data_IF_791412624357
#
_entry.id   IF_791412624357
#
_cell.length_a   1.000
_cell.length_b   1.000
_cell.length_c   1.000
_cell.angle_alpha   90.00
_cell.angle_beta   90.00
_cell.angle_gamma   90.00
#
_symmetry.space_group_name_H-M   'P 1'
#
loop_
_entity.id
_entity.type
_entity.pdbx_description
1 polymer ?
#
# COMPACT_ATOMS: atom_id res chain seq x y z
N UNK A 1 23.14 34.00 -27.26
CA UNK A 1 22.13 32.90 -26.89
C UNK A 1 21.73 32.64 -27.24
N UNK A 2 20.72 31.23 -27.53
CA UNK A 2 20.14 30.76 -28.20
C UNK A 2 18.54 31.84 -27.61
N UNK A 3 17.77 32.03 -28.72
CA UNK A 3 16.40 32.42 -28.54
C UNK A 3 15.93 31.57 -28.51
N UNK A 4 15.92 30.37 -29.07
CA UNK A 4 14.62 29.35 -29.75
C UNK A 4 13.98 28.75 -28.77
N UNK A 5 12.96 28.80 -28.84
CA UNK A 5 11.92 28.55 -27.93
C UNK A 5 11.65 29.10 -26.25
N UNK A 6 11.62 30.31 -26.79
CA UNK A 6 11.74 31.47 -25.95
C UNK A 6 13.02 31.40 -24.04
N UNK A 7 14.37 30.40 -25.11
CA UNK A 7 15.15 30.05 -23.70
C UNK A 7 14.59 28.36 -23.08
N UNK A 8 13.40 27.77 -22.98
CA UNK A 8 13.09 26.96 -22.50
C UNK A 8 13.57 25.45 -22.93
N UNK A 9 14.25 25.16 -24.04
CA UNK A 9 15.18 23.96 -24.13
C UNK A 9 16.40 24.77 -24.70
N UNK A 10 17.99 24.04 -24.29
CA UNK A 10 18.53 24.19 -25.12
C UNK A 10 19.41 22.96 -26.02
N UNK A 11 19.68 23.37 -27.24
CA UNK A 11 19.80 22.17 -28.59
C UNK A 11 19.07 22.20 -29.06
N UNK A 12 19.44 21.32 -30.75
CA UNK A 12 18.41 21.21 -31.50
C UNK A 12 17.14 20.18 -31.50
N UNK A 13 16.16 21.19 -31.91
CA UNK A 13 14.90 19.91 -31.83
C UNK A 13 15.10 18.16 -32.28
N UNK A 14 14.65 17.26 -31.47
CA UNK A 14 14.74 15.92 -31.87
C UNK A 14 13.68 15.64 -32.85
N UNK A 15 13.57 15.92 -33.98
CA UNK A 15 13.08 15.99 -35.06
C UNK A 15 12.41 14.32 -35.01
N UNK A 16 13.40 13.06 -35.07
CA UNK A 16 12.60 12.13 -35.11
C UNK A 16 11.62 11.80 -33.60
N UNK A 17 12.17 11.90 -32.53
CA UNK A 17 11.68 11.37 -31.33
C UNK A 17 9.87 12.35 -31.76
N UNK A 18 9.94 14.23 -31.63
CA UNK A 18 8.83 14.20 -32.06
C UNK A 18 7.48 13.67 -32.89
N UNK A 19 8.62 13.26 -34.29
CA UNK A 19 7.63 12.63 -35.24
C UNK A 19 7.07 11.47 -34.52
N UNK A 20 7.74 10.71 -34.21
CA UNK A 20 7.43 9.11 -32.90
C UNK A 20 6.17 9.11 -32.08
N UNK A 21 6.43 10.57 -31.26
CA UNK A 21 5.56 10.94 -30.53
C UNK A 21 4.43 11.20 -31.16
N UNK A 22 4.84 11.78 -32.04
CA UNK A 22 3.29 12.10 -32.79
C UNK A 22 1.70 10.95 -33.29
N UNK A 23 3.28 10.11 -34.15
CA UNK A 23 2.73 9.09 -34.99
C UNK A 23 2.13 7.91 -33.59
N UNK A 24 2.95 7.88 -32.98
CA UNK A 24 2.60 6.83 -31.65
C UNK A 24 1.13 7.30 -30.93
N UNK A 25 1.10 8.42 -31.02
CA UNK A 25 -0.40 9.20 -30.27
C UNK A 25 -1.56 8.83 -31.15
N UNK A 26 -1.33 9.17 -32.41
CA UNK A 26 -2.34 9.14 -33.48
C UNK A 26 -2.62 7.62 -33.35
N UNK A 27 -2.01 6.47 -33.57
CA UNK A 27 -1.96 5.32 -33.31
C UNK A 27 -3.01 4.89 -32.11
N UNK A 28 -2.65 5.20 -30.75
CA UNK A 28 -3.16 5.05 -29.40
C UNK A 28 -4.80 5.81 -29.26
N UNK A 29 -4.65 7.23 -30.13
CA UNK A 29 -6.15 7.77 -29.71
C UNK A 29 -7.40 6.82 -30.57
N UNK A 30 -7.02 6.17 -31.74
CA UNK A 30 -7.96 5.67 -32.24
C UNK A 30 -8.77 4.28 -31.25
N UNK A 31 -7.17 3.44 -30.66
CA UNK A 31 -8.25 2.32 -30.06
C UNK A 31 -8.24 3.06 -28.14
N UNK A 32 -7.40 4.07 -28.30
CA UNK A 32 -7.77 3.98 -26.72
C UNK A 32 -9.40 4.15 -25.49
N UNK A 33 -10.45 4.19 -26.63
CA UNK A 33 -11.45 4.00 -25.83
C UNK A 33 -11.61 2.93 -25.12
N UNK A 34 -11.80 2.19 -26.84
CA UNK A 34 -12.08 0.71 -26.50
C UNK A 34 -11.07 -0.51 -25.58
N UNK A 35 -9.75 -0.14 -25.64
CA UNK A 35 -8.72 -0.60 -24.75
C UNK A 35 -9.24 -0.07 -22.74
N UNK A 36 -9.26 1.09 -22.70
CA UNK A 36 -9.87 1.96 -21.70
C UNK A 36 -10.83 1.03 -21.02
N UNK A 37 -12.00 0.81 -21.84
CA UNK A 37 -13.00 0.03 -21.30
C UNK A 37 -12.73 -1.28 -20.74
N UNK A 38 -11.48 -2.05 -21.94
CA UNK A 38 -11.34 -3.51 -21.68
C UNK A 38 -10.46 -3.44 -19.97
N UNK A 39 -9.31 -2.36 -20.18
CA UNK A 39 -8.54 -2.58 -18.77
C UNK A 39 -9.49 -2.06 -17.65
N UNK A 40 -10.46 -1.22 -17.83
CA UNK A 40 -11.40 -0.58 -16.99
C UNK A 40 -11.60 -1.89 -16.12
N UNK A 41 -12.73 -3.25 -16.76
CA UNK A 41 -13.21 -4.50 -16.55
C UNK A 41 -11.97 -5.11 -15.97
N UNK A 42 -10.98 -5.43 -16.53
CA UNK A 42 -9.79 -6.22 -15.44
C UNK A 42 -9.30 -5.89 -14.48
N UNK A 43 -9.46 -4.10 -14.49
CA UNK A 43 -8.89 -3.71 -13.48
C UNK A 43 -10.35 -3.39 -12.09
N UNK A 44 -11.48 -4.05 -12.67
CA UNK A 44 -12.42 -3.68 -11.44
C UNK A 44 -12.51 -5.32 -11.13
N UNK A 45 -12.30 -6.35 -11.56
CA UNK A 45 -11.99 -7.61 -11.42
C UNK A 45 -11.05 -7.86 -10.15
N UNK A 46 -9.68 -7.25 -10.36
CA UNK A 46 -8.83 -6.84 -9.13
C UNK A 46 -9.55 -5.80 -7.97
N UNK A 47 -10.16 -5.32 -7.85
CA UNK A 47 -10.75 -4.60 -7.11
C UNK A 47 -11.65 -5.01 -6.26
N UNK A 48 -12.76 -5.89 -6.81
CA UNK A 48 -13.47 -6.64 -6.14
C UNK A 48 -13.24 -7.56 -5.93
N UNK A 49 -12.23 -8.55 -6.27
CA UNK A 49 -12.05 -10.41 -6.09
C UNK A 49 -10.74 -9.90 -4.38
N UNK A 50 -9.96 -9.22 -5.05
CA UNK A 50 -8.95 -8.87 -3.85
C UNK A 50 -9.33 -8.90 -2.30
N UNK A 51 -9.98 -8.27 -1.66
CA UNK A 51 -10.78 -8.07 -0.78
C UNK A 51 -11.62 -9.48 -0.39
N UNK A 52 -12.21 -10.11 -0.99
CA UNK A 52 -12.76 -10.86 -0.95
C UNK A 52 -11.68 -12.35 -0.64
N UNK A 53 -10.75 -12.53 -1.25
CA UNK A 53 -9.81 -13.56 -1.44
C UNK A 53 -8.69 -13.04 -0.68
N UNK A 54 -8.50 -11.61 -0.29
CA UNK A 54 -7.44 -11.50 0.80
C UNK A 54 -7.62 -10.89 1.95
N UNK A 55 -7.60 -11.07 3.22
CA UNK A 55 -8.13 -11.05 4.59
C UNK A 55 -7.16 -9.73 4.80
N UNK A 56 -8.24 -8.49 5.83
CA UNK A 56 -7.44 -7.25 5.95
C UNK A 56 -6.59 -6.26 5.26
N UNK A 57 -7.37 -6.45 3.81
CA UNK A 57 -7.25 -5.49 2.60
C UNK A 57 -7.55 -4.72 2.49
N UNK A 58 -6.92 -2.93 2.03
CA UNK A 58 -7.68 -2.15 1.62
C UNK A 58 -7.43 -1.70 0.26
N UNK A 59 -8.51 -1.61 -0.89
CA UNK A 59 -8.49 -1.04 -2.60
C UNK A 59 -8.60 0.30 -2.02
N UNK A 60 -7.49 1.21 -2.84
CA UNK A 60 -7.48 2.57 -2.20
C UNK A 60 -7.83 3.31 -3.86
N UNK A 61 -7.95 4.55 -3.88
CA UNK A 61 -8.61 5.25 -4.83
C UNK A 61 -10.13 5.61 -4.97
N UNK A 62 -10.60 6.48 -6.12
CA UNK A 62 -11.74 7.09 -6.42
C UNK A 62 -12.51 5.31 -7.40
N UNK A 63 -13.73 4.78 -7.16
CA UNK A 63 -14.17 3.88 -7.67
C UNK A 63 -14.53 4.52 -9.01
N UNK A 64 -14.30 5.18 -9.57
CA UNK A 64 -14.89 5.83 -11.15
C UNK A 64 -13.92 6.80 -11.67
N UNK A 65 -13.43 7.54 -10.90
CA UNK A 65 -12.02 8.93 -11.66
C UNK A 65 -10.71 8.40 -11.03
N UNK A 66 -10.22 7.13 -11.52
CA UNK A 66 -9.19 6.68 -12.03
C UNK A 66 -8.88 6.01 -13.35
N UNK A 67 -7.63 6.01 -13.48
CA UNK A 67 -6.84 5.75 -14.73
C UNK A 67 -7.38 4.04 -15.09
N UNK A 68 -7.57 3.07 -16.09
CA UNK A 68 -8.26 2.36 -16.40
C UNK A 68 -7.64 1.34 -16.51
N UNK A 69 -6.19 1.20 -15.71
CA UNK A 69 -5.36 0.05 -16.40
C UNK A 69 -4.49 0.02 -14.82
N UNK A 70 -4.66 0.50 -13.67
CA UNK A 70 -4.15 1.05 -12.79
C UNK A 70 -5.28 0.36 -11.25
N UNK A 71 -5.33 -0.27 -10.61
CA UNK A 71 -5.55 -0.58 -9.30
C UNK A 71 -4.17 -0.62 -7.98
N UNK A 72 -4.92 -0.11 -6.86
CA UNK A 72 -3.61 -0.32 -6.33
C UNK A 72 -4.17 -0.56 -4.59
N UNK A 73 -3.98 -1.44 -4.10
CA UNK A 73 -4.34 -2.12 -2.79
C UNK A 73 -3.17 -1.78 -2.26
N UNK A 74 -3.46 -2.20 -0.33
CA UNK A 74 -3.12 -2.62 0.25
C UNK A 74 -3.05 -3.41 1.48
N UNK A 75 -2.17 -4.00 1.84
CA UNK A 75 -2.05 -5.41 2.90
C UNK A 75 -1.71 -4.95 4.01
N UNK A 76 -2.26 -5.39 4.73
CA UNK A 76 -2.25 -5.19 6.34
C UNK A 76 -1.00 -6.55 7.07
N UNK A 77 -0.19 -6.27 7.36
CA UNK A 77 1.14 -7.04 8.26
C UNK A 77 1.69 -7.64 7.19
N UNK A 78 1.99 -6.99 6.00
CA UNK A 78 2.87 -7.35 5.03
C UNK A 78 3.59 -6.12 4.31
N UNK A 79 5.11 -6.83 4.47
CA UNK A 79 6.23 -5.93 4.24
C UNK A 79 6.05 -5.62 2.73
N UNK A 80 5.88 -4.86 1.85
CA UNK A 80 5.59 -4.71 0.50
C UNK A 80 6.74 -5.06 0.01
N UNK A 81 8.01 -4.82 -0.02
CA UNK A 81 9.29 -5.58 -0.74
C UNK A 81 9.54 -6.44 -0.80
N UNK A 82 8.82 -7.64 0.22
CA UNK A 82 8.97 -9.01 0.44
C UNK A 82 8.08 -9.59 -0.19
N UNK A 83 6.49 -8.74 -0.59
CA UNK A 83 5.36 -8.83 -1.11
C UNK A 83 5.80 -8.77 -2.43
N UNK A 84 6.53 -7.63 -3.01
CA UNK A 84 6.61 -7.39 -4.62
C UNK A 84 7.80 -8.66 -4.80
N UNK A 85 8.81 -8.79 -3.86
CA UNK A 85 9.71 -9.78 -4.74
C UNK A 85 9.25 -11.39 -4.38
N UNK A 86 8.02 -11.81 -3.64
CA UNK A 86 7.65 -12.89 -3.89
C UNK A 86 6.04 -12.90 -5.08
N UNK A 87 6.10 -12.06 -5.46
CA UNK A 87 4.75 -11.84 -6.50
C UNK A 87 5.79 -12.06 -7.93
N UNK A 88 6.93 -11.73 -7.90
CA UNK A 88 8.39 -11.47 -9.57
C UNK A 88 8.42 -12.36 -9.13
N UNK A 89 8.92 -13.29 -8.13
CA UNK A 89 9.35 -15.31 -8.44
C UNK A 89 7.91 -15.82 -8.71
N UNK A 90 6.70 -15.19 -8.82
CA UNK A 90 5.20 -16.30 -9.42
C UNK A 90 5.07 -15.63 -10.72
N UNK A 91 6.21 -14.59 -11.70
CA UNK A 91 6.20 -14.27 -12.51
C UNK A 91 4.87 -13.07 -13.00
N UNK A 92 5.00 -11.60 -12.24
CA UNK A 92 4.41 -10.93 -11.97
C UNK A 92 4.79 -9.61 -11.44
N UNK A 93 5.25 -9.06 -12.66
CA UNK A 93 5.97 -7.75 -12.32
C UNK A 93 4.86 -6.74 -11.52
N UNK A 94 5.03 -6.30 -10.54
CA UNK A 94 4.03 -4.87 -10.36
C UNK A 94 5.03 -4.29 -9.22
N UNK A 95 4.05 -3.10 -9.11
CA UNK A 95 5.03 -2.01 -8.28
C UNK A 95 4.81 -1.59 -6.60
N UNK A 96 5.83 -1.32 -5.68
CA UNK A 96 4.98 -0.44 -4.91
C UNK A 96 4.21 1.08 -5.24
N UNK A 97 3.18 1.38 -4.69
CA UNK A 97 2.59 2.83 -5.35
C UNK A 97 3.25 3.61 -4.67
N UNK A 98 4.21 3.69 -3.71
CA UNK A 98 5.49 4.68 -3.71
C UNK A 98 6.35 4.72 -4.07
N UNK A 99 7.25 5.43 -5.47
CA UNK A 99 8.63 5.71 -5.66
C UNK A 99 9.33 5.43 -4.58
N UNK A 100 9.67 3.83 -4.03
CA UNK A 100 10.85 3.84 -3.64
C UNK A 100 12.00 4.30 -3.84
N UNK A 101 12.28 5.84 -3.68
CA UNK A 101 13.49 6.13 -3.98
C UNK A 101 14.00 6.00 -2.74
N UNK A 102 15.16 4.87 -2.82
CA UNK A 102 16.08 4.14 -1.70
C UNK A 102 16.96 5.31 -0.67
N UNK A 103 16.63 6.43 -0.93
CA UNK A 103 17.22 7.81 -0.33
C UNK A 103 16.52 8.83 1.11
N UNK A 104 15.32 8.30 1.08
CA UNK A 104 14.38 8.93 2.03
C UNK A 104 13.14 8.09 2.47
N UNK A 105 13.14 7.97 3.52
CA UNK A 105 12.49 6.40 4.18
C UNK A 105 10.84 7.25 4.18
N UNK A 106 10.47 8.17 3.80
CA UNK A 106 9.43 8.67 4.23
C UNK A 106 8.33 7.87 3.71
N UNK A 107 7.12 7.68 4.35
CA UNK A 107 5.79 7.21 3.82
C UNK A 107 5.26 8.31 2.66
N UNK A 108 5.07 7.53 1.18
CA UNK A 108 4.50 8.13 0.16
C UNK A 108 3.60 9.55 0.38
N UNK A 109 3.94 10.39 0.38
CA UNK A 109 3.42 11.66 0.29
C UNK A 109 1.97 11.83 -0.41
N UNK A 110 1.60 10.70 -1.18
CA UNK A 110 0.38 11.02 -1.70
C UNK A 110 -0.52 9.58 -0.89
N UNK A 111 -0.03 8.71 -0.87
CA UNK A 111 -0.81 7.88 0.31
C UNK A 111 -1.02 8.73 1.41
N UNK A 112 0.05 9.28 2.08
CA UNK A 112 -0.03 10.11 3.38
C UNK A 112 -0.98 10.99 2.92
N UNK A 113 -0.79 11.82 2.39
CA UNK A 113 -2.11 12.73 2.02
C UNK A 113 -3.91 12.13 1.71
N UNK A 114 -4.26 10.79 1.51
CA UNK A 114 -5.19 10.09 1.50
C UNK A 114 -5.37 9.42 2.67
N UNK A 115 -4.61 9.70 3.52
CA UNK A 115 -4.72 8.91 5.17
C UNK A 115 -4.96 7.43 4.83
N UNK A 116 -4.71 6.46 3.99
CA UNK A 116 -4.46 5.52 3.62
C UNK A 116 -3.53 4.50 4.62
N UNK A 117 -3.65 3.03 4.37
CA UNK A 117 -2.19 2.45 4.55
C UNK A 117 -1.10 2.25 4.19
N UNK A 118 -0.04 3.07 4.31
CA UNK A 118 0.87 2.67 3.27
C UNK A 118 1.93 1.65 3.50
N UNK A 119 1.79 0.66 4.51
CA UNK A 119 2.23 -0.72 4.42
C UNK A 119 1.32 -1.66 3.50
N UNK A 120 2.50 -2.58 3.08
CA UNK A 120 1.81 -3.48 2.12
C UNK A 120 1.20 -2.78 0.66
N UNK A 121 1.78 -2.20 0.43
CA UNK A 121 1.10 -0.99 -0.57
C UNK A 121 1.92 -1.71 -2.02
N UNK A 122 0.57 -2.39 -2.62
CA UNK A 122 1.09 -3.34 -4.35
C UNK A 122 0.23 -1.89 -5.61
N UNK A 123 0.76 -1.83 -6.35
CA UNK A 123 0.46 -1.23 -7.42
C UNK A 123 0.53 -2.01 -8.42
N UNK A 124 -0.96 -2.77 -9.19
CA UNK A 124 -0.74 -3.37 -10.73
C UNK A 124 -0.97 -2.13 -11.58
N UNK A 125 -0.34 -2.55 -12.73
CA UNK A 125 -0.49 -1.60 -14.06
C UNK A 125 -0.58 -2.66 -15.02
N UNK A 126 -1.87 -2.64 -15.84
CA UNK A 126 -2.04 -3.35 -16.96
C UNK A 126 -1.89 -2.70 -18.12
N UNK A 127 -0.68 -3.21 -19.00
CA UNK A 127 -0.52 -2.66 -20.04
C UNK A 127 -1.70 -2.90 -21.36
N UNK A 128 -1.83 -1.74 -22.28
CA UNK A 128 -2.12 -2.32 -23.68
C UNK A 128 -2.23 -3.39 -23.95
N UNK A 129 -3.49 -4.58 -24.43
CA UNK A 129 -3.55 -6.02 -24.76
C UNK A 129 -3.02 -6.72 -23.37
N UNK A 130 -2.92 -6.80 -22.26
CA UNK A 130 -2.99 -7.70 -20.86
C UNK A 130 -4.36 -8.85 -20.95
N UNK A 131 -3.74 -9.71 -21.12
CA UNK A 131 -5.20 -11.02 -21.25
C UNK A 131 -5.54 -11.07 -20.16
N UNK A 132 -6.58 -11.12 -20.12
CA UNK A 132 -7.69 -11.80 -19.02
C UNK A 132 -7.24 -12.85 -18.05
N UNK A 133 -6.63 -13.95 -18.36
CA UNK A 133 -6.22 -14.97 -18.18
C UNK A 133 -4.99 -14.84 -16.88
N UNK A 134 -4.23 -13.53 -17.36
CA UNK A 134 -3.14 -13.22 -16.41
C UNK A 134 -3.48 -12.46 -15.40
N UNK A 135 -5.00 -11.71 -15.24
CA UNK A 135 -5.58 -11.19 -13.92
C UNK A 135 -6.09 -12.32 -13.18
N UNK A 136 -7.03 -13.12 -13.96
CA UNK A 136 -7.36 -14.83 -13.07
C UNK A 136 -5.86 -15.41 -12.37
N UNK A 137 -4.84 -15.17 -13.11
CA UNK A 137 -3.63 -16.32 -12.59
C UNK A 137 -3.10 -15.39 -11.41
N UNK A 138 -3.02 -14.03 -11.20
CA UNK A 138 -2.74 -13.25 -10.43
C UNK A 138 -3.69 -12.99 -9.31
N UNK A 139 -5.00 -12.87 -9.55
CA UNK A 139 -6.09 -13.38 -8.18
C UNK A 139 -6.28 -14.68 -7.56
N UNK A 140 -5.69 -16.06 -8.43
CA UNK A 140 -5.18 -17.28 -8.22
C UNK A 140 -3.88 -17.57 -6.32
N UNK A 141 -2.90 -16.85 -7.46
CA UNK A 141 -1.75 -16.59 -6.52
C UNK A 141 -1.63 -15.87 -5.64
N UNK A 142 -2.37 -14.64 -5.45
CA UNK A 142 -1.91 -13.73 -4.55
C UNK A 142 -2.18 -14.19 -3.37
N UNK A 143 -3.66 -14.57 -3.00
CA UNK A 143 -3.69 -15.21 -1.61
C UNK A 143 -2.80 -16.00 -0.72
N UNK A 144 -1.70 -17.04 -1.58
CA UNK A 144 -1.23 -17.81 -0.94
C UNK A 144 0.11 -17.10 -1.15
N UNK A 145 0.54 -15.90 -1.88
CA UNK A 145 1.96 -15.02 -1.87
C UNK A 145 1.66 -13.81 -0.50
N UNK A 146 0.52 -13.45 -0.63
CA UNK A 146 -0.02 -12.60 0.91
C UNK A 146 -0.11 -13.32 2.33
N UNK A 147 -0.08 -14.58 2.04
CA UNK A 147 -0.27 -15.83 3.47
C UNK A 147 1.41 -15.93 4.19
N UNK A 148 2.04 -16.52 2.96
CA UNK A 148 3.04 -17.08 3.00
C UNK A 148 4.28 -15.77 3.74
N UNK A 149 3.82 -14.52 3.19
CA UNK A 149 4.85 -13.29 3.76
C UNK A 149 4.38 -12.93 5.04
N UNK A 150 2.58 -12.85 5.67
CA UNK A 150 2.46 -12.66 6.60
C UNK A 150 2.88 -13.49 7.83
N UNK A 151 2.86 -14.65 7.66
CA UNK A 151 3.65 -16.42 8.04
C UNK A 151 5.08 -15.63 8.80
N UNK A 152 5.92 -15.49 7.56
CA UNK A 152 7.64 -14.95 8.12
C UNK A 152 7.59 -13.40 9.17
N UNK A 153 6.54 -12.69 8.72
CA UNK A 153 6.78 -11.58 9.94
C UNK A 153 6.38 -11.92 10.87
N UNK A 154 5.21 -12.77 11.40
CA UNK A 154 4.92 -13.61 12.59
C UNK A 154 3.74 -12.49 13.22
N UNK A 155 2.53 -11.96 12.06
CA UNK A 155 1.71 -11.88 11.82
C UNK A 155 0.74 -12.35 12.61
N UNK A 156 -0.46 -12.10 13.54
CA UNK A 156 -1.20 -12.82 14.26
C UNK A 156 -1.57 -13.63 13.99
N UNK A 157 -1.21 -15.04 13.91
CA UNK A 157 -2.21 -16.15 14.11
C UNK A 157 -2.79 -16.28 15.35
N UNK A 158 -4.20 -16.33 14.48
CA UNK A 158 -5.02 -16.52 16.01
C UNK A 158 -4.34 -16.68 17.33
N UNK A 159 -4.43 -16.39 18.67
CA UNK A 159 -3.92 -16.62 20.00
C UNK A 159 -2.40 -17.13 20.06
N UNK A 160 -1.02 -16.43 21.11
CA UNK A 160 -0.97 -16.51 22.07
C UNK A 160 -0.33 -15.80 22.41
N UNK A 161 -0.16 -14.91 23.44
CA UNK A 161 0.64 -14.42 24.61
C UNK A 161 0.95 -13.22 24.61
N UNK A 162 0.09 -12.31 25.01
CA UNK A 162 1.08 -11.07 26.12
C UNK A 162 0.67 -11.26 28.02
N UNK A 163 1.38 -11.05 28.59
CA UNK A 163 1.54 -11.46 30.09
C UNK A 163 -0.08 -10.01 30.57
N UNK A 164 -0.78 -10.49 30.92
CA UNK A 164 -2.09 -9.59 31.72
C UNK A 164 -1.06 -8.06 32.37
N UNK A 165 -1.22 -6.93 32.04
CA UNK A 165 -1.09 -6.20 32.74
C UNK A 165 -1.86 -4.39 32.48
N UNK A 166 -3.10 -4.50 33.54
CA UNK A 166 -3.48 -3.34 34.15
C UNK A 166 -4.15 -2.06 33.06
N UNK A 167 -4.65 -1.11 33.28
CA UNK A 167 -5.06 -0.37 32.23
C UNK A 167 -3.72 0.77 31.86
N UNK A 168 -3.52 0.44 30.52
CA UNK A 168 -2.28 1.20 29.96
C UNK A 168 -0.90 0.08 29.59
N UNK A 169 -1.84 -0.86 28.46
CA UNK A 169 -0.91 -1.68 28.37
C UNK A 169 0.55 -1.15 26.98
N UNK A 170 2.29 -1.72 26.98
CA UNK A 170 2.69 -0.47 26.46
C UNK A 170 3.59 -1.69 25.43
N UNK A 171 3.56 -1.53 23.96
CA UNK A 171 4.00 -2.10 22.90
C UNK A 171 5.52 -1.21 23.17
N UNK A 172 6.58 -1.72 22.97
CA UNK A 172 7.89 -1.47 22.61
C UNK A 172 7.85 -1.79 21.36
N UNK A 173 8.07 -0.91 20.30
CA UNK A 173 8.50 -0.94 18.99
C UNK A 173 9.01 -0.03 18.17
N UNK A 174 10.39 0.03 19.67
CA UNK A 174 11.10 1.30 18.80
C UNK A 174 12.45 0.61 18.36
N UNK A 175 12.89 1.12 17.25
CA UNK A 175 14.09 0.66 16.29
C UNK A 175 13.32 -0.44 15.27
N UNK A 176 12.05 -0.81 15.36
CA UNK A 176 11.16 -1.78 14.57
C UNK A 176 10.46 -0.52 13.50
N UNK A 177 10.50 -1.37 12.38
CA UNK A 177 10.02 -0.41 11.19
C UNK A 177 8.77 -1.23 10.54
N UNK A 178 7.96 -0.20 10.07
CA UNK A 178 6.72 -0.38 9.72
C UNK A 178 7.00 -2.19 8.46
N UNK A 179 6.01 -3.18 8.80
CA UNK A 179 4.46 -2.93 9.74
C UNK A 179 4.95 -3.75 10.69
N UNK A 180 5.68 -3.99 11.27
CA UNK A 180 6.18 -4.44 12.77
C UNK A 180 5.42 -3.80 14.09
N UNK A 181 5.06 -2.48 14.17
CA UNK A 181 4.38 -1.80 15.38
C UNK A 181 2.94 -2.02 15.03
N UNK A 182 2.20 -2.08 14.25
CA UNK A 182 0.97 -2.62 13.60
C UNK A 182 1.15 -3.78 14.05
N UNK A 183 2.17 -5.03 13.63
CA UNK A 183 1.56 -6.62 13.71
C UNK A 183 1.70 -6.41 15.28
N UNK A 184 2.61 -5.71 16.24
CA UNK A 184 2.43 -5.81 17.64
C UNK A 184 1.52 -5.16 18.42
N UNK A 185 0.92 -4.83 18.14
CA UNK A 185 -0.24 -3.56 18.55
C UNK A 185 -1.39 -4.95 18.00
N UNK A 186 -1.42 -5.25 16.79
CA UNK A 186 -2.67 -6.33 16.28
C UNK A 186 -2.72 -7.65 17.86
N UNK A 187 -1.41 -8.04 17.96
CA UNK A 187 -1.46 -9.46 18.51
C UNK A 187 -1.95 -8.59 19.85
N UNK A 188 -1.99 -7.56 20.57
CA UNK A 188 -2.21 -7.32 21.89
C UNK A 188 -3.42 -6.87 22.05
N UNK A 189 -3.98 -5.77 21.23
CA UNK A 189 -5.69 -5.12 21.17
C UNK A 189 -6.26 -6.09 21.87
N UNK A 190 -6.52 -7.58 21.41
CA UNK A 190 -8.06 -8.15 21.80
C UNK A 190 -7.99 -8.85 23.24
N UNK A 191 -6.37 -8.84 23.92
CA UNK A 191 -6.18 -9.36 25.53
C UNK A 191 -6.36 -8.20 26.17
N UNK A 192 -6.62 -6.72 25.99
CA UNK A 192 -6.63 -5.60 27.07
C UNK A 192 -8.39 -5.29 26.57
N UNK A 193 -9.09 -4.99 28.07
CA UNK A 193 -10.43 -5.18 28.35
C UNK A 193 -11.24 -3.96 27.24
N UNK A 194 -11.91 -4.06 27.04
CA UNK A 194 -13.22 -3.05 26.14
C UNK A 194 -12.79 -1.93 26.94
N UNK A 195 -12.52 -0.69 26.43
CA UNK A 195 -12.27 0.51 27.03
C UNK A 195 -10.70 1.04 27.30
N UNK A 196 -10.09 0.13 27.62
CA UNK A 196 -8.29 0.24 27.47
C UNK A 196 -7.82 0.53 26.35
N UNK A 197 -6.79 1.70 27.10
CA UNK A 197 -5.90 2.17 25.63
C UNK A 197 -4.12 1.33 26.22
N UNK A 198 -4.38 0.81 25.09
CA UNK A 198 -2.88 0.40 24.74
C UNK A 198 -1.75 1.73 24.18
N UNK A 199 -0.49 1.57 24.41
CA UNK A 199 0.56 2.84 23.79
C UNK A 199 1.67 1.92 23.23
N UNK A 200 1.62 2.49 22.01
CA UNK A 200 2.70 1.73 21.33
C UNK A 200 3.98 2.52 20.66
N UNK A 201 5.24 2.29 21.23
CA UNK A 201 6.08 3.91 20.95
C UNK A 201 6.60 2.76 19.62
N UNK A 202 7.07 4.09 19.00
CA UNK A 202 7.46 3.80 17.97
C UNK A 202 8.58 4.74 17.63
N UNK A 203 9.58 4.68 16.80
CA UNK A 203 10.60 5.97 16.30
C UNK A 203 10.54 5.69 14.43
N UNK A 204 9.47 4.89 14.05
CA UNK A 204 9.21 5.00 12.49
C UNK A 204 8.09 6.27 12.26
N UNK A 205 8.68 6.89 11.07
CA UNK A 205 7.42 7.36 10.70
C UNK A 205 6.68 7.54 9.97
N UNK A 206 6.06 5.87 9.78
CA UNK A 206 5.23 5.61 8.72
C UNK A 206 3.69 4.90 9.80
N UNK A 207 4.16 4.39 10.91
CA UNK A 207 3.37 4.42 12.10
C UNK A 207 2.27 5.46 12.90
N UNK A 208 2.59 6.80 12.56
CA UNK A 208 1.93 7.85 12.50
C UNK A 208 0.57 7.71 11.66
N UNK A 209 0.52 7.35 10.39
CA UNK A 209 -0.52 6.67 9.46
C UNK A 209 -1.27 5.20 9.23
N UNK A 210 -0.22 4.51 9.73
CA UNK A 210 -0.63 3.15 9.75
C UNK A 210 -1.46 2.92 10.79
N UNK A 211 -1.00 3.40 12.14
CA UNK A 211 -2.02 3.11 13.19
C UNK A 211 -3.26 3.66 13.34
N UNK A 212 -3.49 4.85 12.70
CA UNK A 212 -4.72 5.37 12.65
C UNK A 212 -5.09 4.83 11.83
N UNK A 213 -5.30 4.56 10.63
CA UNK A 213 -5.64 3.47 9.43
C UNK A 213 -6.02 2.20 9.67
N UNK A 214 -4.98 1.62 10.00
CA UNK A 214 -5.20 0.35 11.16
C UNK A 214 -6.42 0.45 12.11
N UNK A 215 -6.55 1.40 12.93
CA UNK A 215 -7.65 1.47 14.24
C UNK A 215 -8.89 1.71 13.50
N UNK A 216 -9.51 2.34 11.76
CA UNK A 216 -10.39 2.47 11.17
C UNK A 216 -10.24 1.27 10.86
N UNK A 217 -10.03 0.55 10.18
CA UNK A 217 -9.83 -1.05 9.34
C UNK A 217 -10.49 -1.79 10.26
N UNK A 218 -9.89 -1.70 11.93
CA UNK A 218 -10.20 -2.53 12.74
C UNK A 218 -10.99 -2.65 13.75
N UNK A 219 -11.72 -0.77 13.24
CA UNK A 219 -12.98 -0.21 14.48
C UNK A 219 -12.43 -0.57 15.86
N UNK A 220 -11.06 0.17 15.63
CA UNK A 220 -10.46 0.49 17.32
C UNK A 220 -10.47 1.96 16.87
N UNK A 221 -10.22 3.03 18.18
CA UNK A 221 -10.31 4.32 18.33
C UNK A 221 -8.63 4.52 18.70
N UNK A 222 -8.43 5.61 17.69
CA UNK A 222 -7.03 6.13 17.47
C UNK A 222 -7.26 7.08 18.61
N UNK A 223 -6.52 7.35 19.63
CA UNK A 223 -6.86 8.48 20.84
C UNK A 223 -6.11 9.63 20.39
N UNK A 224 -4.55 9.61 19.61
CA UNK A 224 -3.75 10.35 19.61
C UNK A 224 -2.24 10.11 19.91
N UNK A 225 -1.44 10.68 19.36
CA UNK A 225 -0.11 10.81 20.12
C UNK A 225 0.52 11.50 21.04
N UNK A 226 1.24 10.68 21.43
CA UNK A 226 2.22 11.66 23.10
C UNK A 226 3.82 11.63 22.60
N UNK A 227 4.64 12.40 22.70
CA UNK A 227 5.67 12.67 22.83
C UNK A 227 6.33 12.03 23.87
N UNK A 228 7.10 10.85 23.17
CA UNK A 228 7.99 10.02 24.41
C UNK A 228 9.19 9.79 24.65
N UNK A 229 10.22 9.21 25.65
CA UNK A 229 11.68 9.92 25.69
C UNK A 229 12.29 9.23 24.25
N UNK A 230 12.20 8.23 23.75
CA UNK A 230 12.47 8.33 22.53
C UNK A 230 11.59 7.76 21.30
N UNK A 231 11.37 8.81 20.45
CA UNK A 231 10.18 8.10 19.13
C UNK A 231 9.24 8.75 19.98
N UNK A 232 7.60 8.34 19.12
CA UNK A 232 6.19 8.72 19.60
C UNK A 232 5.56 7.77 20.32
N UNK A 233 4.68 8.27 21.28
CA UNK A 233 3.55 6.97 21.74
C UNK A 233 2.49 7.65 21.01
N UNK A 234 1.94 6.26 20.12
CA UNK A 234 0.63 6.27 19.44
C UNK A 234 -0.42 5.37 20.62
N UNK A 235 -1.42 6.21 20.95
CA UNK A 235 -2.57 5.56 21.28
C UNK A 235 -3.42 4.95 21.12
N UNK A 236 -4.09 3.82 21.47
CA UNK A 236 -5.27 2.76 20.69
C UNK A 236 -5.98 2.74 21.82
N UNK A 237 -7.34 2.84 21.59
CA UNK A 237 -8.20 2.21 22.55
C UNK A 237 -8.87 1.41 21.75
N UNK A 238 -9.22 0.05 22.84
CA UNK A 238 -10.06 -1.02 22.48
C UNK A 238 -11.45 -1.05 22.40
N UNK A 239 -12.00 -0.94 21.32
CA UNK A 239 -13.71 -0.58 21.11
C UNK A 239 -14.67 -1.74 21.64
N UNK A 240 -14.11 -2.60 21.01
CA UNK A 240 -14.68 -3.94 20.84
C UNK A 240 -13.85 -5.40 21.40
#
# INVERSE_FOLDING_TARGET
>A
GDERESGRAPGFENLPAIVAAAASLRAVRAEAAAEAARLRELTERIRSRVPELVPDVEVVGDPSRRLPGIVTFSCLYVDGETLLHELDRAGFSVSSGSSCTSSTLTPSHVLRAMGVLSEGNVRVSLPAGTPAEDVERFLEVLPGTVAAVREKLGAPAATENVRAAGPGLVVDALGRRCPIPVIELAKVIGDVPVGATVRVLSDDEAARLDIPAWCEMRGQEYVGEEPAERGTAYLVRRTS
#
